data_IF_637577660406
#
_entry.id   IF_637577660406
#
_cell.length_a   1.000
_cell.length_b   1.000
_cell.length_c   1.000
_cell.angle_alpha   90.00
_cell.angle_beta   90.00
_cell.angle_gamma   90.00
#
_symmetry.space_group_name_H-M   'P 1'
#
loop_
_entity.id
_entity.type
_entity.pdbx_description
1 polymer ?
#
# COMPACT_ATOMS: atom_id res chain seq x y z
N UNK A 1 10.14 -19.37 14.72
CA UNK A 1 9.58 -20.80 13.99
C UNK A 1 8.97 -20.26 12.59
N UNK A 2 8.14 -19.12 12.37
CA UNK A 2 7.80 -18.41 11.05
C UNK A 2 9.06 -18.74 10.06
N UNK A 3 9.81 -17.63 10.64
CA UNK A 3 11.23 -17.39 9.27
C UNK A 3 11.30 -18.64 8.73
N UNK A 4 11.49 -19.67 9.22
CA UNK A 4 11.97 -21.17 8.58
C UNK A 4 10.83 -21.51 8.00
N UNK A 5 9.51 -21.42 8.31
CA UNK A 5 8.30 -21.48 7.27
C UNK A 5 8.39 -20.79 6.05
N UNK A 6 8.67 -19.48 6.32
CA UNK A 6 8.96 -18.31 5.17
C UNK A 6 9.63 -18.76 4.54
N UNK A 7 11.06 -19.26 4.56
CA UNK A 7 12.01 -19.64 4.13
C UNK A 7 11.72 -20.77 2.73
N UNK A 8 11.10 -21.85 3.68
CA UNK A 8 10.51 -22.82 2.99
C UNK A 8 9.40 -22.28 1.81
N UNK A 9 8.90 -21.62 1.84
CA UNK A 9 7.59 -21.18 0.82
C UNK A 9 7.85 -20.22 -0.10
N UNK A 10 9.88 -19.07 0.04
CA UNK A 10 10.09 -18.90 -0.87
C UNK A 10 11.39 -20.16 -1.74
N UNK A 11 11.67 -20.82 -0.72
CA UNK A 11 12.38 -22.15 -1.84
C UNK A 11 11.14 -22.60 -2.90
N UNK A 12 10.19 -23.22 -2.46
CA UNK A 12 9.20 -23.92 -3.38
C UNK A 12 8.88 -23.02 -4.54
N UNK A 13 8.63 -21.71 -4.39
CA UNK A 13 7.93 -20.80 -5.37
C UNK A 13 8.89 -20.37 -6.38
N UNK A 14 10.23 -20.45 -5.60
CA UNK A 14 11.72 -20.02 -6.78
C UNK A 14 11.72 -21.21 -7.57
N UNK A 15 11.98 -22.65 -6.80
CA UNK A 15 11.75 -23.53 -7.76
C UNK A 15 10.14 -23.88 -8.80
N UNK A 16 8.99 -23.67 -8.52
CA UNK A 16 8.29 -23.93 -9.71
C UNK A 16 8.51 -22.69 -10.51
N UNK A 17 8.76 -21.59 -10.07
CA UNK A 17 8.89 -20.27 -11.60
C UNK A 17 10.14 -20.59 -12.03
N UNK A 18 10.81 -21.50 -11.75
CA UNK A 18 12.16 -21.91 -12.28
C UNK A 18 12.12 -23.12 -13.01
N UNK A 19 10.97 -24.19 -12.52
CA UNK A 19 10.46 -25.26 -13.54
C UNK A 19 9.58 -24.99 -14.51
N UNK A 20 8.73 -23.90 -14.39
CA UNK A 20 7.91 -23.23 -15.24
C UNK A 20 9.08 -22.46 -16.45
N UNK A 21 9.59 -21.67 -16.29
CA UNK A 21 10.90 -21.12 -17.32
C UNK A 21 11.59 -22.17 -18.10
N UNK A 22 12.10 -23.12 -17.18
CA UNK A 22 12.61 -23.91 -17.83
C UNK A 22 12.53 -25.01 -18.97
N UNK A 23 10.62 -25.71 -17.77
CA UNK A 23 10.34 -26.25 -19.17
C UNK A 23 9.13 -25.48 -20.50
N UNK A 24 9.19 -24.27 -20.41
CA UNK A 24 8.28 -23.47 -21.49
C UNK A 24 9.51 -22.87 -22.60
N UNK A 25 10.92 -22.41 -21.88
CA UNK A 25 11.45 -21.66 -22.31
C UNK A 25 13.03 -21.98 -23.28
N UNK A 26 12.82 -23.47 -22.84
CA UNK A 26 14.16 -24.73 -23.20
C UNK A 26 15.15 -23.95 -23.47
N UNK A 27 15.77 -22.79 -22.19
CA UNK A 27 17.09 -22.59 -22.26
C UNK A 27 18.00 -24.05 -21.48
N UNK A 28 18.72 -23.91 -23.01
CA UNK A 28 20.00 -24.61 -22.49
C UNK A 28 21.29 -23.77 -21.65
N UNK A 29 21.77 -24.67 -20.22
CA UNK A 29 22.07 -23.86 -19.16
C UNK A 29 23.78 -23.22 -19.47
N UNK A 30 24.05 -22.73 -18.85
CA UNK A 30 25.23 -22.18 -18.03
C UNK A 30 25.17 -22.22 -16.48
N UNK A 31 26.87 -22.36 -16.21
CA UNK A 31 27.03 -22.22 -14.51
C UNK A 31 27.26 -20.92 -14.27
N UNK A 32 26.40 -19.48 -15.01
CA UNK A 32 26.13 -18.50 -14.23
C UNK A 32 25.20 -18.47 -13.53
N UNK A 33 24.04 -19.08 -13.44
CA UNK A 33 22.81 -19.42 -12.65
C UNK A 33 23.48 -19.57 -11.19
N UNK A 34 24.26 -20.45 -10.56
CA UNK A 34 24.81 -20.52 -9.74
C UNK A 34 25.16 -19.44 -8.61
N UNK A 35 26.17 -18.60 -9.71
CA UNK A 35 26.54 -17.13 -9.07
C UNK A 35 25.87 -16.45 -8.71
N UNK A 36 24.64 -16.03 -9.88
CA UNK A 36 23.71 -15.27 -9.12
C UNK A 36 22.69 -15.84 -8.35
N UNK A 37 22.67 -16.85 -8.34
CA UNK A 37 21.65 -17.46 -6.90
C UNK A 37 22.25 -17.65 -5.93
N UNK A 38 23.40 -17.67 -5.70
CA UNK A 38 24.68 -16.77 -4.53
C UNK A 38 25.24 -15.83 -4.19
N UNK A 39 24.87 -14.81 -5.21
CA UNK A 39 24.80 -13.67 -5.13
C UNK A 39 23.41 -12.99 -4.42
N UNK A 40 22.30 -13.58 -5.00
CA UNK A 40 20.92 -13.56 -4.15
C UNK A 40 21.04 -13.28 -3.16
N UNK A 41 21.55 -14.87 -2.23
CA UNK A 41 21.23 -15.61 -1.09
C UNK A 41 22.50 -14.51 -0.40
N UNK A 42 23.60 -14.70 -0.73
CA UNK A 42 24.87 -13.42 -0.17
C UNK A 42 23.97 -11.74 0.32
N UNK A 43 23.42 -11.65 -0.77
CA UNK A 43 23.01 -10.13 -0.55
C UNK A 43 21.85 -10.14 0.56
N UNK A 44 20.80 -11.25 0.26
CA UNK A 44 19.80 -11.67 1.75
C UNK A 44 20.31 -11.95 2.54
N UNK A 45 21.42 -12.79 2.56
CA UNK A 45 21.53 -12.48 4.38
C UNK A 45 22.67 -11.24 5.02
N UNK A 46 22.43 -10.38 4.26
CA UNK A 46 23.55 -9.20 5.02
C UNK A 46 22.34 -8.18 5.48
N UNK A 47 21.03 -8.49 5.41
CA UNK A 47 20.03 -7.08 5.73
C UNK A 47 19.02 -7.81 6.66
N UNK A 48 18.70 -6.64 7.58
CA UNK A 48 17.33 -6.90 8.08
C UNK A 48 16.39 -5.82 7.58
N UNK A 49 15.80 -6.24 6.24
CA UNK A 49 14.34 -6.34 5.29
C UNK A 49 13.96 -7.24 5.28
N UNK A 50 14.03 -8.40 5.44
CA UNK A 50 13.22 -9.24 5.19
C UNK A 50 11.39 -9.36 4.66
N UNK A 51 11.09 -8.43 5.87
CA UNK A 51 9.47 -8.25 5.43
C UNK A 51 8.87 -7.93 4.30
N UNK A 52 9.82 -6.64 3.63
CA UNK A 52 9.33 -6.23 2.20
C UNK A 52 9.40 -6.97 0.89
N UNK A 53 10.66 -7.81 1.40
CA UNK A 53 10.88 -8.89 0.12
C UNK A 53 10.14 -9.88 -0.06
N UNK A 54 9.91 -10.85 1.76
CA UNK A 54 9.00 -11.59 1.59
C UNK A 54 7.76 -11.50 1.75
N UNK A 55 7.00 -10.13 1.82
CA UNK A 55 5.68 -9.83 1.27
C UNK A 55 6.11 -9.82 -0.10
N UNK A 56 6.19 -9.04 -0.63
CA UNK A 56 6.49 -9.02 -2.11
C UNK A 56 6.78 -10.13 -3.18
N UNK A 57 7.18 -11.54 -2.87
CA UNK A 57 7.20 -12.77 -2.89
C UNK A 57 5.96 -13.36 -2.89
N UNK A 58 5.46 -13.40 -1.52
CA UNK A 58 4.19 -13.84 -1.44
C UNK A 58 2.88 -13.59 -1.78
N UNK A 59 2.91 -11.66 -1.97
CA UNK A 59 2.23 -10.87 -2.72
C UNK A 59 1.37 -12.00 -3.93
N UNK A 60 1.54 -12.34 -4.66
CA UNK A 60 0.95 -13.00 -6.08
C UNK A 60 1.27 -14.38 -6.38
N UNK A 61 0.60 -14.86 -7.35
CA UNK A 61 0.84 -16.59 -7.87
C UNK A 61 0.09 -16.12 -9.21
N UNK A 62 0.64 -17.13 -10.19
CA UNK A 62 0.22 -17.52 -11.37
C UNK A 62 -1.37 -18.25 -11.28
N UNK A 63 -1.92 -17.59 -11.52
CA UNK A 63 -3.74 -17.73 -11.66
C UNK A 63 -3.89 -18.67 -13.01
N UNK A 64 -3.29 -18.05 -14.01
CA UNK A 64 -4.16 -19.01 -15.44
C UNK A 64 -2.48 -18.53 -16.44
N UNK A 65 -2.46 -19.41 -17.33
CA UNK A 65 -1.54 -19.10 -18.76
C UNK A 65 -2.08 -19.44 -20.20
N UNK A 66 -2.59 -18.56 -21.16
CA UNK A 66 -2.80 -18.89 -22.25
C UNK A 66 -1.73 -18.64 -23.54
N UNK A 67 -1.98 -19.33 -24.28
CA UNK A 67 -0.50 -19.38 -25.55
C UNK A 67 -1.76 -19.32 -26.87
N UNK A 68 -1.94 -18.49 -27.38
CA UNK A 68 -3.04 -18.14 -28.86
C UNK A 68 -2.47 -17.21 -29.62
N UNK A 69 -2.24 -17.67 -31.28
CA UNK A 69 -1.80 -17.06 -32.10
C UNK A 69 -0.43 -16.10 -32.07
N UNK A 70 0.63 -16.95 -31.29
CA UNK A 70 1.69 -16.57 -31.28
C UNK A 70 1.55 -15.27 -29.75
N UNK A 71 0.56 -14.83 -29.40
CA UNK A 71 1.05 -14.05 -28.48
C UNK A 71 0.71 -15.32 -26.55
N UNK A 72 1.46 -14.76 -25.90
CA UNK A 72 1.60 -15.10 -24.80
C UNK A 72 0.53 -14.40 -23.76
N UNK A 73 -0.28 -15.20 -22.77
CA UNK A 73 -1.22 -14.32 -21.52
C UNK A 73 -0.35 -15.14 -20.10
N UNK A 74 -0.01 -13.89 -19.39
CA UNK A 74 -0.33 -14.53 -18.12
C UNK A 74 -1.19 -14.02 -17.39
N UNK A 75 -1.71 -14.84 -16.28
CA UNK A 75 -2.61 -14.12 -15.39
C UNK A 75 -2.01 -14.24 -13.76
N UNK A 76 -1.91 -13.04 -13.12
CA UNK A 76 -0.83 -12.98 -11.59
C UNK A 76 -2.30 -12.90 -11.40
N UNK A 77 -2.24 -13.49 -9.93
CA UNK A 77 -3.58 -12.75 -9.11
C UNK A 77 -2.68 -12.26 -7.38
N UNK A 78 -2.81 -11.50 -7.65
CA UNK A 78 -2.28 -11.12 -6.21
C UNK A 78 -3.25 -10.56 -4.69
N UNK A 79 -3.03 -11.98 -3.91
CA UNK A 79 -3.71 -11.58 -2.21
C UNK A 79 -5.23 -12.08 -2.70
N UNK A 80 -5.90 -12.30 -4.11
CA UNK A 80 -7.16 -12.22 -4.59
C UNK A 80 -7.57 -10.43 -4.69
N UNK A 81 -6.76 -9.97 -4.35
CA UNK A 81 -7.26 -8.20 -4.47
C UNK A 81 -6.61 -7.71 -5.84
N UNK A 82 -6.00 -8.19 -6.79
CA UNK A 82 -5.83 -7.73 -8.00
C UNK A 82 -5.45 -9.36 -9.03
N UNK A 83 -6.11 -9.28 -10.09
CA UNK A 83 -5.73 -9.81 -11.59
C UNK A 83 -4.89 -8.98 -12.10
N UNK A 84 -3.47 -9.22 -12.39
CA UNK A 84 -2.72 -8.66 -13.56
C UNK A 84 -2.65 -9.42 -14.45
N UNK A 85 -3.47 -8.87 -15.73
CA UNK A 85 -3.10 -9.66 -16.82
C UNK A 85 -1.69 -8.89 -17.76
N UNK A 86 -0.95 -9.67 -17.97
CA UNK A 86 0.88 -9.39 -19.13
C UNK A 86 0.31 -10.57 -20.22
N UNK A 87 0.23 -9.74 -21.19
CA UNK A 87 0.46 -9.86 -22.71
C UNK A 87 1.73 -9.77 -23.63
N UNK A 88 2.37 -10.77 -23.54
CA UNK A 88 3.31 -10.86 -24.32
C UNK A 88 3.16 -11.09 -25.85
N UNK A 89 3.20 -9.88 -26.76
CA UNK A 89 3.20 -10.61 -28.28
C UNK A 89 4.85 -10.65 -28.94
N UNK A 90 4.87 -11.59 -29.44
CA UNK A 90 6.47 -12.36 -29.78
C UNK A 90 6.14 -11.66 -31.57
N UNK A 91 5.33 -11.25 -31.92
CA UNK A 91 5.26 -10.97 -33.37
C UNK A 91 5.87 -8.68 -33.43
N UNK A 92 5.83 -8.52 -32.38
CA UNK A 92 5.53 -7.13 -32.02
C UNK A 92 6.35 -6.52 -31.24
N UNK A 93 7.69 -7.52 -30.60
CA UNK A 93 8.06 -7.40 -29.56
C UNK A 93 7.58 -6.78 -28.37
N UNK A 94 6.56 -6.99 -27.95
CA UNK A 94 5.55 -5.44 -26.56
C UNK A 94 4.70 -6.44 -25.54
N UNK A 95 4.57 -6.12 -24.32
CA UNK A 95 4.39 -6.37 -23.27
C UNK A 95 3.53 -4.97 -23.11
N UNK A 96 2.32 -5.50 -22.95
CA UNK A 96 0.56 -5.01 -22.59
C UNK A 96 0.45 -5.63 -21.54
N UNK A 97 0.05 -4.44 -20.68
CA UNK A 97 -0.77 -4.74 -19.00
C UNK A 97 -1.79 -4.37 -18.74
N UNK A 98 -3.28 -5.35 -17.75
CA UNK A 98 -3.90 -4.25 -17.39
C UNK A 98 -4.30 -5.04 -16.27
N UNK A 99 -4.51 -4.33 -15.53
CA UNK A 99 -5.09 -4.89 -13.93
C UNK A 99 -6.55 -4.71 -13.49
N UNK A 100 -7.13 -5.54 -13.18
CA UNK A 100 -8.42 -5.82 -12.61
C UNK A 100 -8.11 -5.92 -11.31
N UNK A 101 -9.00 -5.14 -10.40
CA UNK A 101 -9.40 -5.22 -8.71
C UNK A 101 -10.72 -5.73 -8.63
N UNK A 102 -10.56 -6.63 -7.48
CA UNK A 102 -11.47 -7.45 -6.99
C UNK A 102 -12.21 -6.44 -5.66
N UNK A 103 -13.13 -5.68 -6.19
CA UNK A 103 -14.02 -4.71 -5.18
C UNK A 103 -14.52 -5.43 -4.64
N UNK A 104 -15.38 -6.70 -4.32
CA UNK A 104 -16.01 -7.44 -3.40
C UNK A 104 -15.19 -7.80 -2.34
N UNK A 105 -13.44 -8.18 -2.56
CA UNK A 105 -12.70 -8.58 -1.85
C UNK A 105 -12.23 -7.36 -0.74
N UNK A 106 -11.97 -6.44 -1.34
CA UNK A 106 -11.45 -4.92 -0.88
C UNK A 106 -12.69 -4.53 0.04
N UNK A 107 -13.58 -4.11 -0.13
CA UNK A 107 -14.67 -3.86 0.48
C UNK A 107 -15.11 -4.78 1.53
N UNK A 108 -15.14 -6.10 1.45
CA UNK A 108 -15.67 -7.19 2.48
C UNK A 108 -14.15 -6.79 3.79
N UNK A 109 -12.79 -6.63 3.68
CA UNK A 109 -11.71 -6.66 4.54
C UNK A 109 -11.18 -5.53 4.86
N UNK A 110 -11.66 -4.59 4.55
CA UNK A 110 -11.17 -3.18 4.52
C UNK A 110 -12.88 -2.46 4.97
N UNK A 111 -13.98 -2.92 5.44
CA UNK A 111 -15.03 -1.71 5.48
C UNK A 111 -14.71 -0.69 6.00
N UNK A 112 -15.94 0.55 5.79
CA UNK A 112 -15.95 1.89 6.44
C UNK A 112 -14.59 2.85 6.07
N UNK A 113 -13.86 2.01 4.85
CA UNK A 113 -12.89 3.30 4.83
C UNK A 113 -12.87 3.88 3.51
N UNK A 114 -13.52 3.53 2.80
CA UNK A 114 -12.86 3.87 1.34
C UNK A 114 -12.42 3.10 0.64
N UNK A 115 -11.45 2.31 0.91
CA UNK A 115 -10.22 1.86 0.90
C UNK A 115 -10.42 1.19 -0.94
N UNK A 116 -11.51 1.01 -1.47
CA UNK A 116 -10.97 0.40 -3.05
C UNK A 116 -11.03 1.81 -3.74
N UNK A 117 -11.22 3.31 -3.33
CA UNK A 117 -10.79 4.15 -4.07
C UNK A 117 -9.45 4.59 -4.02
N UNK A 118 -8.99 3.93 -3.01
CA UNK A 118 -7.28 4.10 -2.59
C UNK A 118 -6.30 3.14 -3.75
N UNK A 119 -7.57 1.83 -3.70
CA UNK A 119 -7.11 1.02 -4.60
C UNK A 119 -6.88 1.24 -6.62
N UNK A 120 -7.83 1.82 -6.77
CA UNK A 120 -8.40 2.08 -7.33
C UNK A 120 -7.52 3.35 -8.44
N UNK A 121 -6.66 4.57 -7.35
CA UNK A 121 -5.96 5.29 -7.52
C UNK A 121 -4.45 4.97 -7.41
N UNK A 122 -4.14 3.85 -6.73
CA UNK A 122 -2.59 3.70 -6.47
C UNK A 122 -2.17 2.73 -7.89
N UNK A 123 -3.41 1.72 -8.25
CA UNK A 123 -3.14 0.92 -9.16
C UNK A 123 -3.62 0.89 -10.33
N UNK A 124 -4.17 2.05 -10.93
CA UNK A 124 -4.76 2.56 -12.19
C UNK A 124 -5.28 1.41 -12.65
N UNK A 125 -6.32 0.19 -13.06
CA UNK A 125 -6.75 -0.61 -13.24
C UNK A 125 -7.37 0.02 -14.33
N UNK A 126 -7.63 1.02 -14.84
CA UNK A 126 -8.68 1.06 -16.01
C UNK A 126 -7.61 1.84 -17.41
N UNK A 127 -6.15 1.47 -17.05
CA UNK A 127 -5.27 2.38 -17.97
C UNK A 127 -5.08 0.50 -18.34
N UNK A 128 -4.84 0.49 -19.90
CA UNK A 128 -4.14 -0.39 -20.03
C UNK A 128 -2.17 0.21 -20.44
N UNK A 129 -1.32 -0.30 -19.78
CA UNK A 129 0.08 -0.15 -20.05
C UNK A 129 0.49 -0.73 -21.32
N UNK A 130 1.01 -0.07 -22.09
CA UNK A 130 1.49 -0.73 -23.74
C UNK A 130 3.58 -1.05 -23.44
N UNK A 131 4.10 -1.58 -23.05
CA UNK A 131 5.80 -1.56 -22.96
C UNK A 131 6.03 -1.97 -24.35
N UNK A 132 6.94 -0.75 -24.35
CA UNK A 132 8.16 -1.51 -25.94
C UNK A 132 9.71 -0.87 -25.39
N UNK A 133 10.29 -1.64 -25.96
CA UNK A 133 11.40 -1.92 -25.58
C UNK A 133 11.97 -2.94 -24.27
N UNK A 134 13.09 -2.36 -23.85
CA UNK A 134 13.82 -3.36 -22.21
C UNK A 134 13.13 -3.33 -21.18
N UNK A 135 11.43 -3.08 -21.26
CA UNK A 135 10.50 -3.17 -20.42
C UNK A 135 10.33 -4.61 -20.18
N UNK A 136 10.51 -5.34 -18.77
CA UNK A 136 10.65 -7.08 -18.58
C UNK A 136 9.17 -7.28 -17.96
N UNK A 137 8.56 -8.34 -18.02
CA UNK A 137 7.65 -8.58 -17.38
C UNK A 137 8.36 -8.46 -15.66
N UNK A 138 9.46 -8.95 -15.29
CA UNK A 138 9.93 -8.83 -14.16
C UNK A 138 9.54 -7.58 -13.45
N UNK A 139 10.00 -6.29 -13.91
CA UNK A 139 9.95 -4.66 -13.82
C UNK A 139 8.85 -4.75 -13.59
N UNK A 140 7.46 -4.73 -14.47
CA UNK A 140 6.34 -4.73 -14.33
C UNK A 140 5.76 -5.10 -12.92
N UNK A 141 5.39 -6.68 -13.11
CA UNK A 141 5.34 -7.47 -11.35
C UNK A 141 6.13 -6.55 -10.22
N UNK A 142 7.17 -6.46 -10.27
CA UNK A 142 7.73 -5.71 -9.06
C UNK A 142 7.56 -4.71 -8.49
N UNK A 143 6.73 -4.04 -10.00
CA UNK A 143 5.79 -2.28 -9.56
C UNK A 143 4.38 -2.37 -9.14
N UNK A 144 4.42 -3.52 -9.52
CA UNK A 144 2.46 -3.89 -9.12
C UNK A 144 3.14 -4.49 -7.69
N UNK A 145 3.55 -5.41 -7.18
CA UNK A 145 3.74 -5.62 -5.79
C UNK A 145 4.40 -4.79 -4.91
N UNK A 146 5.37 -3.67 -5.32
CA UNK A 146 5.64 -2.86 -4.78
C UNK A 146 4.63 -1.54 -4.07
N UNK A 147 3.72 -1.06 -5.02
CA UNK A 147 2.52 -0.38 -4.96
C UNK A 147 1.80 -1.48 -4.32
N UNK A 148 1.27 -2.22 -4.23
CA UNK A 148 0.06 -3.20 -3.97
C UNK A 148 0.54 -3.31 -1.91
N UNK A 149 2.05 -3.36 -1.95
CA UNK A 149 2.39 -3.79 -0.37
C UNK A 149 2.20 -2.69 0.81
N UNK A 150 2.75 -1.19 0.07
CA UNK A 150 2.53 0.01 0.58
C UNK A 150 1.11 -0.01 0.78
N UNK A 151 0.43 -0.22 -0.08
CA UNK A 151 -1.23 0.26 -0.02
C UNK A 151 -1.38 -0.67 1.29
N UNK A 152 -1.32 -1.90 0.96
CA UNK A 152 -1.64 -3.01 2.47
C UNK A 152 -1.10 -2.28 3.63
N UNK A 153 0.07 -2.04 3.85
CA UNK A 153 0.63 -1.62 4.63
C UNK A 153 -0.30 -0.65 5.79
N UNK A 154 -0.37 0.37 4.88
CA UNK A 154 -1.44 1.83 5.50
C UNK A 154 -2.81 1.21 5.45
N UNK A 155 -3.25 0.60 4.51
CA UNK A 155 -4.91 -0.20 4.58
C UNK A 155 -5.19 -0.36 6.17
N UNK A 156 -3.72 -1.70 6.57
CA UNK A 156 -3.90 -2.60 7.97
C UNK A 156 -3.74 -1.63 8.73
N UNK A 157 -2.87 -0.75 8.65
CA UNK A 157 -2.26 0.21 9.86
C UNK A 157 -3.81 1.41 9.79
N UNK A 158 -4.64 1.56 9.07
CA UNK A 158 -5.77 2.68 9.36
C UNK A 158 -6.72 1.47 10.30
N UNK A 159 -6.96 0.20 9.81
CA UNK A 159 -7.96 -0.86 10.48
C UNK A 159 -7.89 -0.93 11.72
N UNK A 160 -6.06 -0.78 12.01
CA UNK A 160 -5.36 -1.16 13.52
C UNK A 160 -5.75 -0.26 13.99
N UNK A 161 -5.53 1.13 14.06
CA UNK A 161 -5.89 2.45 14.34
C UNK A 161 -7.24 2.57 14.88
N UNK A 162 -8.06 2.08 13.99
CA UNK A 162 -9.63 2.48 14.11
C UNK A 162 -9.92 1.06 15.38
N UNK A 163 -9.39 0.28 15.71
CA UNK A 163 -9.95 -0.65 16.53
C UNK A 163 -9.27 -0.23 17.90
N UNK A 164 -7.77 0.61 17.72
CA UNK A 164 -7.19 0.59 18.85
C UNK A 164 -7.05 2.09 19.65
N UNK A 165 -7.31 3.40 18.54
CA UNK A 165 -7.64 4.61 19.48
C UNK A 165 -9.11 4.93 19.13
N UNK A 166 -9.56 4.81 20.99
CA UNK A 166 -10.61 4.91 20.70
C UNK A 166 -11.73 6.17 20.68
N UNK A 167 -11.04 7.18 20.07
CA UNK A 167 -11.66 8.59 19.44
C UNK A 167 -11.21 8.73 18.32
N UNK A 168 -10.70 8.03 17.59
CA UNK A 168 -10.85 7.84 16.02
C UNK A 168 -12.18 7.40 15.67
N UNK A 169 -13.22 8.49 15.16
CA UNK A 169 -14.48 7.84 14.78
C UNK A 169 -14.59 7.40 13.33
N UNK A 170 -13.87 7.98 12.42
CA UNK A 170 -13.91 7.86 11.04
C UNK A 170 -12.35 8.10 10.52
N UNK A 171 -12.01 7.06 9.29
CA UNK A 171 -11.04 6.80 9.09
C UNK A 171 -10.87 6.68 7.57
N UNK A 172 -10.71 7.42 6.87
CA UNK A 172 -11.27 7.43 4.99
C UNK A 172 -10.30 7.78 4.43
N UNK A 173 -10.56 7.22 2.61
CA UNK A 173 -9.50 7.52 1.72
C UNK A 173 -10.60 7.94 0.90
N UNK A 174 -9.62 9.48 0.03
CA UNK A 174 -10.52 10.30 -0.62
C UNK A 174 -9.50 10.55 -1.67
N UNK A 175 -9.99 10.16 -3.23
CA UNK A 175 -9.65 10.62 -4.12
C UNK A 175 -10.06 12.08 -4.76
N UNK A 176 -10.00 13.04 -4.65
CA UNK A 176 -10.32 13.94 -5.05
C UNK A 176 -10.30 14.06 -6.49
N UNK A 177 -9.27 13.39 -7.77
CA UNK A 177 -8.84 13.40 -8.87
C UNK A 177 -8.02 12.27 -9.02
N UNK A 178 -7.44 12.33 -10.30
CA UNK A 178 -6.78 11.03 -10.34
C UNK A 178 -5.24 11.51 -10.15
N UNK A 179 -5.18 13.11 -9.31
CA UNK A 179 -3.73 13.59 -9.28
C UNK A 179 -3.75 13.45 -7.65
N UNK A 180 -4.34 12.82 -6.77
CA UNK A 180 -4.76 12.90 -5.45
C UNK A 180 -5.17 11.99 -4.38
N UNK A 181 -4.49 11.71 -3.55
CA UNK A 181 -5.07 10.62 -2.72
C UNK A 181 -5.02 11.03 -1.18
N UNK A 182 -6.21 11.47 -0.96
CA UNK A 182 -6.30 11.98 0.71
C UNK A 182 -6.40 10.96 1.66
N UNK A 183 -5.91 10.91 2.59
CA UNK A 183 -6.36 9.82 4.02
C UNK A 183 -6.71 10.88 5.51
N UNK A 184 -8.04 10.75 5.14
CA UNK A 184 -8.80 11.49 6.31
C UNK A 184 -9.29 10.84 7.46
N UNK A 185 -9.19 11.58 8.60
CA UNK A 185 -8.74 11.08 10.22
C UNK A 185 -9.95 11.88 10.73
N UNK A 186 -10.99 11.40 11.46
CA UNK A 186 -11.86 11.99 12.30
C UNK A 186 -11.91 11.54 13.73
N UNK A 187 -11.62 12.85 14.48
CA UNK A 187 -11.61 12.40 16.02
C UNK A 187 -12.75 13.16 16.50
N UNK A 188 -13.27 12.71 17.83
CA UNK A 188 -14.01 13.06 18.96
C UNK A 188 -13.00 13.45 20.07
N UNK A 189 -13.50 14.86 20.87
CA UNK A 189 -12.92 15.16 22.04
C UNK A 189 -13.67 14.68 22.96
N UNK A 190 -13.64 13.67 23.64
CA UNK A 190 -15.11 13.17 24.93
C UNK A 190 -15.15 14.10 25.91
N UNK A 191 -14.61 15.45 25.43
CA UNK A 191 -15.18 16.52 27.03
C UNK A 191 -15.92 16.96 26.48
N UNK A 192 -15.88 17.77 25.04
CA UNK A 192 -16.37 18.64 24.45
C UNK A 192 -17.27 18.47 23.61
N UNK A 193 -17.30 16.75 23.24
CA UNK A 193 -18.34 16.07 22.17
C UNK A 193 -17.43 16.65 20.84
N UNK A 194 -16.81 17.65 20.55
CA UNK A 194 -16.08 18.04 19.72
C UNK A 194 -15.63 17.48 18.48
N UNK A 195 -15.57 17.62 17.47
CA UNK A 195 -15.32 16.55 16.27
C UNK A 195 -13.90 17.38 15.63
N UNK A 196 -12.97 16.62 15.37
CA UNK A 196 -12.00 17.22 14.58
C UNK A 196 -11.58 16.63 13.42
N UNK A 197 -10.85 16.88 12.27
CA UNK A 197 -10.63 16.74 11.40
C UNK A 197 -9.50 16.68 10.79
N UNK A 198 -8.35 15.54 10.25
CA UNK A 198 -7.29 15.93 9.96
C UNK A 198 -7.00 14.82 8.55
N UNK A 199 -6.64 15.84 7.69
CA UNK A 199 -6.14 15.35 6.32
C UNK A 199 -4.77 15.10 6.24
N UNK A 200 -4.25 14.04 5.67
CA UNK A 200 -3.06 14.15 5.11
C UNK A 200 -3.02 13.94 3.24
N UNK A 201 -1.81 13.95 3.04
CA UNK A 201 -2.09 13.68 1.64
C UNK A 201 -1.09 12.57 1.34
N UNK A 202 -1.51 11.41 0.35
CA UNK A 202 -0.65 9.80 0.77
C UNK A 202 -0.63 10.16 -0.91
N UNK A 203 -0.63 10.66 -1.20
CA UNK A 203 -0.61 10.25 -2.86
C UNK A 203 0.98 9.77 -3.57
N UNK A 204 2.07 10.03 -2.69
CA UNK A 204 2.74 8.76 -2.90
C UNK A 204 2.86 7.50 -2.84
N UNK A 205 1.76 7.42 -2.35
CA UNK A 205 1.52 5.68 -2.07
C UNK A 205 1.77 5.29 -4.13
N UNK A 206 1.12 6.12 -5.01
CA UNK A 206 1.18 6.37 -6.40
C UNK A 206 2.26 5.93 -7.24
N UNK A 207 3.50 6.21 -6.22
CA UNK A 207 4.75 5.78 -6.79
C UNK A 207 5.70 4.45 -6.06
N UNK A 208 4.93 3.86 -5.08
CA UNK A 208 5.50 2.58 -4.33
C UNK A 208 6.36 3.66 -3.48
N UNK A 209 6.03 4.58 -2.90
CA UNK A 209 6.13 5.00 -1.33
C UNK A 209 5.49 4.97 -0.21
N UNK A 210 5.74 4.00 0.50
CA UNK A 210 5.35 4.10 1.93
C UNK A 210 4.71 5.76 2.55
N UNK A 211 4.11 5.96 3.43
CA UNK A 211 3.99 7.66 3.85
C UNK A 211 4.59 7.86 5.05
N UNK A 212 6.33 7.59 5.20
CA UNK A 212 6.89 7.87 6.19
C UNK A 212 7.17 9.06 7.10
N UNK A 213 7.13 10.07 6.34
CA UNK A 213 7.30 11.44 6.53
C UNK A 213 6.05 12.63 5.62
N UNK A 214 4.55 12.15 5.98
CA UNK A 214 3.50 12.86 5.82
C UNK A 214 3.09 13.92 7.13
N UNK A 215 2.88 14.83 6.84
CA UNK A 215 2.55 15.89 7.85
C UNK A 215 1.19 15.98 7.30
N UNK A 216 -0.56 16.55 8.21
CA UNK A 216 -1.41 17.19 7.94
C UNK A 216 -1.91 18.52 6.53
N UNK A 217 -1.97 18.21 6.03
CA UNK A 217 -2.55 19.06 4.65
C UNK A 217 -3.45 19.99 5.32
N UNK A 218 -4.60 19.62 5.90
CA UNK A 218 -5.92 20.27 6.40
C UNK A 218 -5.95 19.88 8.25
N UNK A 219 -6.47 20.46 9.12
CA UNK A 219 -6.92 20.71 10.11
C UNK A 219 -8.06 21.09 10.29
N UNK A 220 -9.57 20.98 10.67
CA UNK A 220 -10.31 21.46 10.86
C UNK A 220 -11.65 20.64 11.55
N UNK A 221 -13.06 21.46 12.05
CA UNK A 221 -13.71 21.16 12.47
C UNK A 221 -15.24 21.06 11.64
N UNK A 222 -15.42 19.71 11.62
CA UNK A 222 -16.02 19.61 10.21
C UNK A 222 -18.09 20.41 10.69
N UNK A 223 -18.00 20.62 11.65
CA UNK A 223 -19.88 21.06 12.38
C UNK A 223 -19.36 23.03 12.36
N UNK A 224 -18.29 23.54 11.32
CA UNK A 224 -18.31 24.71 11.12
C UNK A 224 -19.02 25.28 9.57
N UNK A 225 -19.62 24.01 9.05
CA UNK A 225 -20.15 25.01 7.76
C UNK A 225 -21.08 25.47 7.86
N UNK A 226 -21.43 25.46 8.80
CA UNK A 226 -22.89 26.97 8.85
C UNK A 226 -23.01 27.65 9.60
N UNK A 227 -22.47 29.06 8.72
CA UNK A 227 -22.96 30.37 8.92
C UNK A 227 -22.45 30.96 10.25
N UNK A 228 -21.97 30.34 11.37
CA UNK A 228 -21.42 31.34 12.63
C UNK A 228 -20.37 30.55 13.03
N UNK A 229 -19.07 31.10 12.89
CA UNK A 229 -18.07 30.69 13.03
C UNK A 229 -17.83 29.93 14.03
N UNK A 230 -17.85 28.72 15.09
CA UNK A 230 -16.47 27.96 15.91
C UNK A 230 -15.01 27.65 15.50
N UNK A 231 -14.00 28.23 14.47
CA UNK A 231 -12.75 28.14 14.37
C UNK A 231 -12.33 27.33 15.21
N UNK A 232 -11.56 26.60 14.47
CA UNK A 232 -11.06 25.38 15.61
C UNK A 232 -9.60 26.65 16.28
N UNK A 233 -9.47 26.33 17.68
CA UNK A 233 -8.54 27.12 18.39
C UNK A 233 -7.17 27.08 18.06
N UNK A 234 -6.65 28.02 17.73
CA UNK A 234 -5.44 28.05 17.15
C UNK A 234 -4.53 27.44 17.57
N UNK A 235 -4.30 27.53 18.89
CA UNK A 235 -3.26 26.70 19.88
C UNK A 235 -3.69 25.04 19.63
N UNK A 236 -5.09 24.63 18.99
CA UNK A 236 -5.48 23.19 18.78
C UNK A 236 -4.76 22.61 17.89
N UNK A 237 -4.71 23.79 16.71
CA UNK A 237 -4.12 23.33 15.57
C UNK A 237 -2.58 23.14 15.83
N UNK A 238 -1.95 23.70 16.37
CA UNK A 238 -0.36 24.17 16.50
C UNK A 238 -0.21 22.78 17.55
N UNK A 239 -0.78 22.64 18.41
CA UNK A 239 -0.43 21.03 19.17
C UNK A 239 -0.65 19.93 18.07
N UNK A 240 -1.57 19.84 17.49
CA UNK A 240 -1.62 19.00 16.38
C UNK A 240 -0.53 18.79 15.33
N UNK A 241 -0.16 19.99 14.69
CA UNK A 241 1.05 20.12 13.84
C UNK A 241 2.46 19.74 15.18
N UNK A 242 2.66 20.12 16.06
CA UNK A 242 3.98 19.54 16.61
C UNK A 242 3.53 17.88 16.84
N UNK A 243 2.15 17.53 17.52
CA UNK A 243 2.36 16.03 17.82
C UNK A 243 2.61 15.30 16.57
N UNK A 244 1.96 15.48 15.56
CA UNK A 244 2.27 15.16 14.20
C UNK A 244 4.28 15.02 13.74
N UNK A 245 4.28 16.28 13.91
CA UNK A 245 5.93 16.37 13.28
C UNK A 245 6.70 15.79 14.60
N UNK A 246 6.26 15.27 15.86
CA UNK A 246 7.25 14.40 16.57
C UNK A 246 7.30 12.83 16.84
N UNK A 247 6.41 12.22 16.21
CA UNK A 247 6.62 11.20 15.41
C UNK A 247 7.13 10.79 14.81
N UNK A 248 8.35 9.70 15.39
CA UNK A 248 9.06 9.16 14.56
C UNK A 248 8.85 8.50 13.02
N UNK A 249 9.80 9.33 11.79
CA UNK A 249 9.49 8.54 10.64
C UNK A 249 9.23 7.07 10.26
N UNK A 250 9.27 6.58 9.13
CA UNK A 250 9.31 4.95 8.89
C UNK A 250 7.55 4.12 9.51
N UNK A 251 7.96 2.96 9.33
CA UNK A 251 6.50 1.88 9.08
C UNK A 251 5.93 2.19 10.24
N UNK A 252 4.59 1.29 10.49
CA UNK A 252 3.71 1.82 11.22
C UNK A 252 4.12 3.43 11.11
N UNK A 253 3.71 4.18 10.76
CA UNK A 253 3.29 5.56 10.78
C UNK A 253 2.04 6.32 10.89
N UNK A 254 0.87 5.20 10.20
CA UNK A 254 -0.43 6.14 10.19
C UNK A 254 -0.98 5.73 11.67
N UNK A 255 -0.42 4.45 12.12
CA UNK A 255 -1.31 4.49 13.68
C UNK A 255 -0.89 5.01 14.74
N UNK A 256 0.68 5.27 14.51
CA UNK A 256 1.65 5.95 15.50
C UNK A 256 0.73 8.02 15.31
N UNK A 257 0.71 8.61 14.05
CA UNK A 257 0.13 9.65 13.65
C UNK A 257 -1.47 9.47 14.69
N UNK A 258 -1.66 8.45 14.39
CA UNK A 258 -3.38 8.11 14.87
C UNK A 258 -3.32 8.09 16.99
N UNK A 259 -2.21 7.60 17.31
CA UNK A 259 -2.38 8.01 18.61
C UNK A 259 -1.53 9.15 19.03
N UNK A 260 -1.01 10.20 18.48
CA UNK A 260 -0.39 11.16 18.91
C UNK A 260 -1.34 12.32 18.65
N UNK A 261 -1.80 12.02 17.44
CA UNK A 261 -3.34 13.27 17.28
C UNK A 261 -4.45 12.42 18.61
N UNK A 262 -4.43 11.66 18.62
CA UNK A 262 -5.64 11.08 19.56
C UNK A 262 -5.35 11.84 21.10
N UNK A 263 -3.93 11.53 21.21
CA UNK A 263 -3.61 12.27 22.84
C UNK A 263 -4.04 13.87 23.02
N UNK A 264 -2.98 14.59 21.81
CA UNK A 264 -3.11 16.08 21.52
C UNK A 264 -5.10 16.16 22.04
N UNK A 265 -5.67 15.77 21.12
CA UNK A 265 -6.92 16.10 21.07
C UNK A 265 -7.57 15.71 22.69
N UNK A 266 -7.03 14.93 23.44
CA UNK A 266 -7.40 14.66 24.58
C UNK A 266 -6.92 15.31 25.59
N UNK A 267 -5.92 16.09 25.44
CA UNK A 267 -4.97 17.13 25.91
C UNK A 267 -5.68 18.11 26.34
N UNK A 268 -6.11 18.94 25.40
CA UNK A 268 -6.37 20.23 25.58
C UNK A 268 -7.34 21.04 26.51
N UNK A 269 -7.85 20.09 27.35
CA UNK A 269 -9.10 19.98 28.63
C UNK A 269 -8.41 20.31 29.37
N UNK A 270 -6.82 19.25 29.84
CA UNK A 270 -6.17 19.05 31.01
C UNK A 270 -5.44 20.21 31.18
N UNK A 271 -5.49 20.99 30.85
CA UNK A 271 -4.88 22.92 31.22
C UNK A 271 -4.89 23.60 31.63
N UNK A 272 -6.67 23.15 31.68
CA UNK A 272 -7.85 24.14 32.45
C UNK A 272 -8.36 24.29 33.89
N UNK A 273 -7.75 22.51 34.00
CA UNK A 273 -8.03 22.13 35.74
C UNK A 273 -7.01 22.48 36.76
N UNK A 274 -6.11 23.29 36.84
CA UNK A 274 -5.02 23.72 37.66
C UNK A 274 -4.96 25.08 37.88
#
# INVERSE_FOLDING_TARGET
>A
MEMKQDLEILDSKAKSSSEFLYKYCKMEGDQSYSNIMKAISDYLQKRMPCKSILQNLKLWEIEDFERKDGCYRVFLNYCGYITQRITVNTGQSSIIISNCLNDVKIGKNFPNSDAFSAFEFVLDPRTTKKCTGSSSMARETQITSSLLSNLLDVVEEVQSARIEVRNLVEAKFYSHSVLRLDLQLSFIDFYSGRKLKVTFDITCLKCGVYPAEILPSQIYDPSSSSGEHKSLPSSLVDEIRTATASVRVGYSRIIRLCRSISHAVQACHKSKSL
#
